data_IF_764174749813
#
_entry.id   IF_764174749813
#
_cell.length_a   1.000
_cell.length_b   1.000
_cell.length_c   1.000
_cell.angle_alpha   90.00
_cell.angle_beta   90.00
_cell.angle_gamma   90.00
#
_symmetry.space_group_name_H-M   'P 1'
#
loop_
_entity.id
_entity.type
_entity.pdbx_description
1 polymer ?
#
# COMPACT_ATOMS: atom_id res chain seq x y z
N UNK A 1 51.60 -41.24 31.53
CA UNK A 1 50.49 -42.00 32.30
C UNK A 1 50.54 -41.35 33.40
N UNK A 2 49.54 -39.90 33.77
CA UNK A 2 49.88 -39.64 34.71
C UNK A 2 48.93 -37.84 34.80
N UNK A 3 48.36 -37.74 35.55
CA UNK A 3 47.28 -36.13 36.09
C UNK A 3 46.07 -36.23 34.84
N UNK A 4 45.10 -37.36 34.91
CA UNK A 4 43.47 -37.15 35.31
C UNK A 4 43.12 -36.67 36.97
N UNK A 5 42.22 -36.00 36.78
CA UNK A 5 41.51 -35.49 38.07
C UNK A 5 41.72 -34.37 39.00
N UNK A 6 41.21 -33.48 37.91
CA UNK A 6 40.83 -32.22 39.03
C UNK A 6 40.28 -31.65 38.63
N UNK A 7 39.18 -31.04 38.13
CA UNK A 7 37.93 -30.10 37.29
C UNK A 7 36.07 -30.75 37.34
N UNK A 8 36.00 -31.44 37.96
CA UNK A 8 34.43 -31.63 38.33
C UNK A 8 34.18 -31.47 40.02
N UNK A 9 33.49 -30.69 40.47
CA UNK A 9 32.67 -30.07 41.77
C UNK A 9 33.14 -28.74 41.90
N UNK A 10 32.64 -27.35 41.10
CA UNK A 10 32.31 -26.33 41.75
C UNK A 10 31.19 -25.68 40.75
N UNK A 11 30.07 -26.29 40.47
CA UNK A 11 29.29 -25.89 39.78
C UNK A 11 27.60 -26.06 39.62
N UNK A 12 27.02 -26.30 41.25
CA UNK A 12 26.34 -27.17 41.24
C UNK A 12 25.66 -26.29 42.62
N UNK A 13 25.38 -24.97 42.76
CA UNK A 13 24.75 -24.24 44.14
C UNK A 13 24.19 -22.76 43.37
N UNK A 14 24.52 -22.28 42.79
CA UNK A 14 23.34 -21.20 41.70
C UNK A 14 22.70 -22.21 40.81
N UNK A 15 21.87 -22.71 40.72
CA UNK A 15 20.75 -22.80 39.25
C UNK A 15 19.80 -23.82 40.64
N UNK A 16 19.27 -23.19 41.82
CA UNK A 16 17.81 -23.27 42.41
C UNK A 16 17.01 -22.61 43.07
N UNK A 17 17.50 -20.98 42.21
CA UNK A 17 16.61 -19.73 43.08
C UNK A 17 15.86 -19.12 41.73
N UNK A 18 15.54 -19.96 40.66
CA UNK A 18 15.37 -18.84 39.59
C UNK A 18 13.81 -19.89 38.77
N UNK A 19 13.21 -20.23 39.96
CA UNK A 19 11.90 -21.54 39.11
C UNK A 19 10.43 -20.99 39.99
N UNK A 20 10.65 -19.58 40.43
CA UNK A 20 9.67 -19.12 41.39
C UNK A 20 9.15 -17.89 40.98
N UNK A 21 9.21 -17.14 39.72
CA UNK A 21 8.35 -15.93 39.54
C UNK A 21 6.50 -16.98 39.07
N UNK A 22 5.35 -16.53 39.77
CA UNK A 22 4.35 -17.40 39.57
C UNK A 22 4.29 -16.59 38.15
N UNK A 23 3.84 -17.57 37.31
CA UNK A 23 3.53 -17.33 35.99
C UNK A 23 2.30 -17.18 36.04
N UNK A 24 2.17 -15.88 35.40
CA UNK A 24 1.01 -14.85 34.65
C UNK A 24 0.29 -16.07 33.96
N UNK A 25 -0.64 -17.10 34.72
CA UNK A 25 -1.62 -17.59 33.82
C UNK A 25 -2.38 -16.88 33.02
N UNK A 26 -1.99 -16.85 31.55
CA UNK A 26 -2.83 -15.84 31.26
C UNK A 26 -4.31 -16.05 30.91
N UNK A 27 -5.02 -15.58 31.14
CA UNK A 27 -6.40 -15.72 30.87
C UNK A 27 -7.35 -16.27 29.60
N UNK A 28 -7.12 -17.28 29.44
CA UNK A 28 -7.45 -17.68 27.94
C UNK A 28 -8.65 -17.34 27.76
N UNK A 29 -9.33 -16.54 26.25
CA UNK A 29 -10.40 -16.03 26.06
C UNK A 29 -11.44 -16.89 26.03
N UNK A 30 -11.96 -16.17 26.89
CA UNK A 30 -13.75 -17.31 26.90
C UNK A 30 -14.61 -17.43 25.88
N UNK A 31 -15.26 -18.89 26.20
CA UNK A 31 -15.67 -19.35 24.74
C UNK A 31 -16.71 -18.23 23.90
N UNK A 32 -17.45 -17.28 24.48
CA UNK A 32 -18.49 -16.41 23.82
C UNK A 32 -17.44 -15.49 23.22
N UNK A 33 -16.41 -14.99 23.82
CA UNK A 33 -15.20 -14.25 22.80
C UNK A 33 -14.61 -15.04 21.90
N UNK A 34 -14.19 -16.50 21.99
CA UNK A 34 -13.74 -17.29 20.88
C UNK A 34 -14.56 -17.18 19.35
N UNK A 35 -15.99 -17.60 20.03
CA UNK A 35 -17.21 -17.66 18.91
C UNK A 35 -17.05 -16.54 18.33
N UNK A 36 -16.63 -15.11 18.87
CA UNK A 36 -17.52 -14.07 18.39
C UNK A 36 -16.37 -14.15 17.24
N UNK A 37 -14.86 -13.87 17.80
CA UNK A 37 -13.78 -13.41 16.65
C UNK A 37 -13.73 -14.38 15.42
N UNK A 38 -14.40 -15.74 16.16
CA UNK A 38 -14.33 -17.06 14.76
C UNK A 38 -15.44 -16.93 13.74
N UNK A 39 -16.56 -16.20 14.42
CA UNK A 39 -17.73 -15.72 13.59
C UNK A 39 -17.41 -14.32 12.30
N UNK A 40 -16.42 -13.76 12.74
CA UNK A 40 -16.48 -12.73 12.73
C UNK A 40 -15.42 -12.82 11.09
N UNK A 41 -14.44 -13.38 11.35
CA UNK A 41 -13.45 -13.71 9.92
C UNK A 41 -14.56 -15.09 9.31
N UNK A 42 -15.62 -15.82 9.73
CA UNK A 42 -15.53 -16.76 8.71
C UNK A 42 -17.18 -16.56 8.06
N UNK A 43 -17.50 -15.25 8.30
CA UNK A 43 -18.76 -13.95 7.71
C UNK A 43 -18.53 -12.98 6.48
N UNK A 44 -16.69 -12.48 7.20
CA UNK A 44 -16.10 -11.83 6.58
C UNK A 44 -15.70 -12.39 5.29
N UNK A 45 -15.09 -13.59 5.49
CA UNK A 45 -14.86 -14.44 4.25
C UNK A 45 -15.98 -14.97 3.22
N UNK A 46 -16.95 -14.46 3.38
CA UNK A 46 -18.48 -14.56 2.74
C UNK A 46 -18.54 -13.52 1.98
N UNK A 47 -18.08 -12.58 2.28
CA UNK A 47 -18.18 -11.28 1.77
C UNK A 47 -17.41 -11.27 0.36
N UNK A 48 -16.24 -10.98 0.77
CA UNK A 48 -15.33 -11.15 0.13
C UNK A 48 -15.43 -12.52 -1.13
N UNK A 49 -16.02 -13.97 -0.69
CA UNK A 49 -16.01 -14.31 -1.81
C UNK A 49 -17.16 -14.15 -2.45
N UNK A 50 -18.14 -13.29 -1.76
CA UNK A 50 -19.70 -12.98 -2.81
C UNK A 50 -18.72 -12.26 -3.98
N UNK A 51 -18.38 -11.27 -3.27
CA UNK A 51 -17.91 -9.94 -3.87
C UNK A 51 -16.84 -10.04 -5.55
N UNK A 52 -15.82 -11.44 -5.08
CA UNK A 52 -14.71 -11.70 -5.70
C UNK A 52 -15.24 -12.61 -7.12
N UNK A 53 -17.10 -13.20 -6.86
CA UNK A 53 -17.76 -14.11 -7.24
C UNK A 53 -18.73 -12.95 -8.22
N UNK A 54 -18.81 -11.86 -7.93
CA UNK A 54 -19.72 -10.95 -8.61
C UNK A 54 -18.49 -10.35 -9.69
N UNK A 55 -17.44 -9.83 -9.56
CA UNK A 55 -16.28 -9.33 -9.91
C UNK A 55 -15.86 -10.27 -11.14
N UNK A 56 -15.75 -11.66 -11.25
CA UNK A 56 -15.21 -12.44 -12.07
C UNK A 56 -16.77 -12.64 -12.69
N UNK A 57 -17.98 -12.76 -12.22
CA UNK A 57 -19.23 -12.44 -13.37
C UNK A 57 -18.81 -11.28 -14.34
N UNK A 58 -18.45 -10.05 -13.70
CA UNK A 58 -18.67 -8.92 -14.57
C UNK A 58 -17.85 -8.14 -15.71
N UNK A 59 -16.70 -8.83 -15.30
CA UNK A 59 -15.69 -8.72 -16.30
C UNK A 59 -15.82 -10.03 -17.74
N UNK A 60 -16.04 -11.07 -17.25
CA UNK A 60 -16.40 -12.42 -17.62
C UNK A 60 -17.99 -11.64 -19.13
N UNK A 61 -18.84 -11.31 -18.39
CA UNK A 61 -20.13 -10.24 -19.17
C UNK A 61 -19.68 -9.36 -20.04
N UNK A 62 -18.77 -8.51 -19.52
CA UNK A 62 -18.41 -7.00 -20.31
C UNK A 62 -17.28 -7.86 -21.47
N UNK A 63 -16.86 -8.94 -21.43
CA UNK A 63 -16.09 -9.86 -22.60
C UNK A 63 -16.84 -10.43 -22.98
N UNK A 64 -18.08 -10.54 -22.97
CA UNK A 64 -18.93 -11.25 -23.77
C UNK A 64 -20.52 -10.23 -24.29
N UNK A 65 -19.76 -8.99 -23.98
CA UNK A 65 -20.87 -7.84 -24.36
C UNK A 65 -21.90 -7.81 -24.00
N UNK A 66 -22.02 -8.04 -22.75
CA UNK A 66 -23.56 -8.67 -22.28
C UNK A 66 -23.57 -7.41 -20.99
N UNK A 67 -23.97 -6.58 -21.55
CA UNK A 67 -24.26 -4.84 -21.07
C UNK A 67 -25.27 -4.89 -20.23
N UNK A 68 -26.31 -5.79 -20.32
CA UNK A 68 -27.78 -5.84 -19.71
C UNK A 68 -27.44 -6.73 -18.78
N UNK A 69 -26.42 -7.31 -18.45
CA UNK A 69 -25.78 -8.17 -16.97
C UNK A 69 -24.78 -7.41 -15.82
N UNK A 70 -24.60 -5.63 -16.50
CA UNK A 70 -23.85 -5.44 -15.66
C UNK A 70 -24.43 -4.29 -14.94
N UNK A 71 -25.91 -3.91 -15.06
CA UNK A 71 -26.31 -2.93 -14.07
C UNK A 71 -26.73 -1.59 -14.76
N UNK A 72 -27.35 -0.41 -14.35
CA UNK A 72 -27.25 0.37 -14.25
C UNK A 72 -25.07 0.93 -14.63
N UNK A 73 -25.66 1.97 -15.75
CA UNK A 73 -24.67 2.20 -16.52
C UNK A 73 -23.77 1.91 -17.49
N UNK A 74 -24.07 0.33 -17.31
CA UNK A 74 -23.75 -0.69 -18.49
C UNK A 74 -22.26 -1.00 -18.35
N UNK A 75 -21.16 -0.58 -17.29
CA UNK A 75 -19.97 -0.50 -17.52
C UNK A 75 -19.43 -1.58 -16.35
N UNK A 76 -18.31 -1.74 -16.78
CA UNK A 76 -17.12 -2.90 -15.66
C UNK A 76 -17.33 -2.15 -14.31
N UNK A 77 -17.05 -1.56 -14.07
CA UNK A 77 -16.98 -0.18 -12.98
C UNK A 77 -18.18 -0.45 -12.40
N UNK A 78 -19.23 -0.16 -12.82
CA UNK A 78 -20.68 -0.19 -12.17
C UNK A 78 -21.09 -1.47 -11.85
N UNK A 79 -20.64 -2.36 -12.67
CA UNK A 79 -21.37 -3.48 -12.38
C UNK A 79 -20.22 -3.95 -11.17
N UNK A 80 -19.10 -4.05 -10.58
CA UNK A 80 -18.79 -4.62 -9.39
C UNK A 80 -19.01 -3.76 -8.26
N UNK A 81 -20.23 -2.92 -8.02
CA UNK A 81 -20.43 -2.33 -6.91
C UNK A 81 -21.68 -2.50 -6.40
N UNK A 82 -22.25 -2.96 -7.81
CA UNK A 82 -24.23 -2.80 -7.94
C UNK A 82 -24.45 -4.24 -7.37
N UNK A 83 -23.80 -4.99 -6.72
CA UNK A 83 -24.44 -6.62 -6.15
C UNK A 83 -25.74 -6.68 -6.68
N UNK A 84 -25.60 -7.20 -8.77
CA UNK A 84 -26.57 -7.39 -9.32
C UNK A 84 -27.62 -8.78 -8.58
N UNK A 85 -27.04 -9.48 -8.01
CA UNK A 85 -27.71 -10.55 -6.94
C UNK A 85 -27.82 -10.69 -6.34
N UNK A 86 -27.61 -9.17 -4.98
CA UNK A 86 -27.89 -9.41 -3.71
C UNK A 86 -27.52 -10.16 -2.84
N UNK A 87 -25.72 -10.55 -3.47
CA UNK A 87 -25.51 -12.06 -2.39
C UNK A 87 -24.53 -11.18 -1.42
N UNK A 88 -23.69 -10.12 -2.00
CA UNK A 88 -22.88 -9.13 -0.80
C UNK A 88 -23.43 -8.43 0.27
N UNK A 89 -24.61 -7.85 -0.20
CA UNK A 89 -25.52 -7.61 0.72
C UNK A 89 -25.86 -8.19 1.90
N UNK A 90 -26.22 -9.29 1.54
CA UNK A 90 -26.90 -10.80 2.08
C UNK A 90 -25.58 -11.50 3.30
N UNK A 91 -24.23 -11.40 2.82
CA UNK A 91 -23.17 -11.60 3.30
C UNK A 91 -22.98 -10.31 4.16
N UNK A 92 -22.80 -9.23 4.06
CA UNK A 92 -22.92 -7.97 5.14
C UNK A 92 -23.68 -8.08 5.99
N UNK A 93 -25.35 -8.66 5.82
CA UNK A 93 -25.66 -8.62 7.25
C UNK A 93 -25.64 -9.36 7.64
N UNK A 94 -25.15 -10.96 7.07
CA UNK A 94 -24.80 -11.95 8.53
C UNK A 94 -23.73 -11.47 9.25
N UNK A 95 -22.53 -10.79 8.87
CA UNK A 95 -21.63 -10.61 9.28
C UNK A 95 -21.90 -9.17 10.93
N UNK A 96 -23.15 -8.19 10.03
CA UNK A 96 -23.60 -7.50 11.01
C UNK A 96 -24.50 -8.26 12.09
N UNK A 97 -24.81 -9.02 12.13
CA UNK A 97 -25.39 -10.23 13.13
C UNK A 97 -24.53 -10.99 14.11
N UNK A 98 -23.14 -11.06 13.78
CA UNK A 98 -22.39 -11.24 14.62
C UNK A 98 -21.62 -9.89 15.58
N UNK A 99 -22.41 -10.01 16.74
CA UNK A 99 -21.90 -9.20 17.91
C UNK A 99 -20.92 -9.19 18.94
N UNK A 100 -19.50 -8.90 18.56
CA UNK A 100 -18.85 -8.53 19.77
C UNK A 100 -18.79 -7.59 21.16
N UNK A 101 -19.89 -7.82 21.76
CA UNK A 101 -20.12 -6.56 23.23
C UNK A 101 -20.32 -7.90 24.48
N UNK A 102 -19.92 -7.03 25.40
CA UNK A 102 -20.08 -7.19 26.67
C UNK A 102 -19.67 -8.46 27.28
N UNK A 103 -20.08 -9.79 27.50
CA UNK A 103 -19.03 -11.35 27.49
C UNK A 103 -17.96 -11.60 26.27
N UNK A 104 -18.85 -11.23 24.96
CA UNK A 104 -18.38 -11.50 23.94
C UNK A 104 -16.98 -10.56 23.61
N UNK A 105 -17.27 -9.73 24.21
CA UNK A 105 -15.70 -8.36 24.07
C UNK A 105 -14.63 -9.11 23.59
N UNK A 106 -13.80 -9.37 23.11
CA UNK A 106 -12.36 -9.98 23.37
C UNK A 106 -11.39 -8.84 23.79
N UNK A 107 -11.90 -7.52 23.89
CA UNK A 107 -10.95 -5.74 23.89
C UNK A 107 -10.15 -5.84 22.96
N UNK A 108 -10.01 -6.92 21.60
CA UNK A 108 -9.58 -6.66 20.44
C UNK A 108 -9.59 -7.16 19.55
N UNK A 109 -8.79 -6.99 18.22
CA UNK A 109 -9.70 -7.23 16.91
C UNK A 109 -10.58 -6.84 16.14
N UNK A 110 -11.31 -7.79 15.32
CA UNK A 110 -12.28 -7.36 14.43
C UNK A 110 -13.51 -6.74 14.67
N UNK A 111 -13.84 -5.41 14.43
CA UNK A 111 -14.73 -4.68 14.67
C UNK A 111 -15.81 -5.03 13.77
N UNK A 112 -16.85 -3.92 13.28
CA UNK A 112 -18.28 -4.29 12.92
C UNK A 112 -18.04 -3.67 11.37
N UNK A 113 -16.62 -3.00 11.26
CA UNK A 113 -16.34 -2.77 9.81
C UNK A 113 -15.94 -3.92 8.59
N UNK A 114 -15.26 -4.81 9.19
CA UNK A 114 -14.88 -5.82 8.23
C UNK A 114 -15.97 -6.33 7.53
N UNK A 115 -16.92 -5.69 7.34
CA UNK A 115 -17.45 -6.51 5.86
C UNK A 115 -17.71 -5.53 5.00
N UNK A 116 -17.39 -4.23 5.24
CA UNK A 116 -16.56 -3.12 4.29
C UNK A 116 -15.22 -3.27 3.73
N UNK A 117 -14.42 -3.81 4.51
CA UNK A 117 -13.07 -3.65 4.56
C UNK A 117 -12.96 -5.03 3.45
N UNK A 118 -13.76 -5.90 4.01
CA UNK A 118 -13.43 -7.08 2.94
C UNK A 118 -14.05 -7.38 1.66
N UNK A 119 -15.12 -6.24 1.28
CA UNK A 119 -15.86 -6.03 -0.04
C UNK A 119 -14.63 -4.94 -0.91
N UNK A 120 -14.23 -3.92 -0.14
CA UNK A 120 -13.19 -2.65 -0.44
C UNK A 120 -11.76 -3.93 -0.90
N UNK A 121 -11.23 -4.27 -0.39
CA UNK A 121 -9.88 -5.54 -0.42
C UNK A 121 -10.39 -6.62 -2.22
N UNK A 122 -11.22 -7.16 -2.23
CA UNK A 122 -12.00 -7.52 -3.41
C UNK A 122 -11.97 -6.74 -4.61
N UNK A 123 -12.32 -5.45 -4.39
CA UNK A 123 -12.43 -4.16 -5.28
C UNK A 123 -11.01 -3.43 -6.21
N UNK A 124 -10.04 -3.11 -4.58
CA UNK A 124 -9.04 -3.42 -4.72
C UNK A 124 -7.66 -4.03 -5.64
N UNK A 125 -8.01 -5.60 -4.84
CA UNK A 125 -7.32 -6.37 -6.25
C UNK A 125 -7.97 -6.26 -7.70
N UNK A 126 -9.03 -6.15 -8.16
CA UNK A 126 -9.35 -6.12 -9.02
C UNK A 126 -8.50 -5.25 -9.71
N UNK A 127 -8.49 -4.04 -9.38
CA UNK A 127 -7.78 -2.54 -9.66
C UNK A 127 -6.35 -2.56 -9.68
N UNK A 128 -6.00 -3.47 -8.88
CA UNK A 128 -4.53 -3.65 -8.62
C UNK A 128 -3.84 -4.73 -9.85
N UNK A 129 -4.44 -5.67 -10.04
CA UNK A 129 -4.16 -6.72 -11.42
C UNK A 129 -4.69 -6.18 -12.92
N UNK A 130 -5.64 -5.04 -13.07
CA UNK A 130 -6.21 -4.82 -14.02
C UNK A 130 -6.09 -3.36 -14.56
N UNK A 131 -5.45 -2.59 -13.42
CA UNK A 131 -5.52 -1.17 -13.85
C UNK A 131 -6.42 -0.39 -13.40
N UNK A 132 -6.27 0.55 -12.91
CA UNK A 132 -7.46 1.57 -12.29
C UNK A 132 -8.48 1.67 -13.01
N UNK A 133 -8.69 1.77 -14.40
CA UNK A 133 -9.18 2.22 -15.73
C UNK A 133 -9.82 0.52 -16.13
N UNK A 134 -10.99 -0.01 -15.74
CA UNK A 134 -11.01 -1.59 -16.36
C UNK A 134 -11.91 -1.23 -17.51
N UNK A 135 -12.29 0.13 -18.03
CA UNK A 135 -13.32 0.38 -19.39
C UNK A 135 -12.30 0.15 -20.17
N UNK A 136 -10.72 0.67 -19.98
CA UNK A 136 -9.76 0.65 -21.03
C UNK A 136 -9.52 -0.73 -21.09
N UNK A 137 -9.24 -1.23 -19.75
CA UNK A 137 -8.36 -2.65 -20.29
C UNK A 137 -9.05 -3.88 -20.27
N UNK A 138 -10.78 -4.21 -19.62
CA UNK A 138 -11.04 -5.14 -19.67
C UNK A 138 -11.45 -4.99 -21.32
N UNK A 139 -11.07 -5.79 -21.91
CA UNK A 139 -11.29 -6.25 -23.39
C UNK A 139 -13.14 -6.72 -23.88
N UNK A 140 -13.67 -6.23 -24.40
CA UNK A 140 -15.20 -6.70 -25.01
C UNK A 140 -15.13 -7.41 -26.19
N UNK A 141 -14.59 -8.59 -25.89
CA UNK A 141 -14.73 -9.92 -26.84
C UNK A 141 -15.72 -9.62 -27.91
N UNK A 142 -17.28 -9.09 -27.85
CA UNK A 142 -18.27 -9.55 -28.88
C UNK A 142 -17.30 -8.11 -29.87
N UNK A 143 -17.34 -7.17 -29.72
CA UNK A 143 -17.05 -6.17 -30.84
C UNK A 143 -16.09 -6.30 -31.23
N UNK A 144 -14.75 -6.93 -30.65
CA UNK A 144 -13.57 -7.47 -31.76
C UNK A 144 -13.73 -8.68 -31.67
N UNK A 145 -13.92 -9.56 -32.26
CA UNK A 145 -13.77 -11.49 -32.46
C UNK A 145 -12.53 -11.57 -32.47
N UNK A 146 -11.04 -10.42 -32.61
CA UNK A 146 -10.34 -11.15 -32.44
C UNK A 146 -9.77 -11.45 -31.37
N UNK A 147 -10.33 -10.24 -30.15
CA UNK A 147 -9.68 -10.57 -28.51
C UNK A 147 -10.72 -11.30 -28.08
N UNK A 148 -11.91 -12.12 -28.60
CA UNK A 148 -12.34 -13.28 -27.35
C UNK A 148 -11.53 -14.24 -26.86
N UNK A 149 -9.71 -14.63 -27.41
CA UNK A 149 -9.04 -15.12 -26.45
C UNK A 149 -8.79 -14.62 -25.46
N UNK A 150 -8.23 -12.74 -25.71
CA UNK A 150 -8.40 -11.93 -23.95
C UNK A 150 -9.46 -12.16 -22.73
N UNK A 151 -10.63 -11.70 -23.91
CA UNK A 151 -11.23 -11.56 -23.10
C UNK A 151 -11.82 -12.61 -22.21
N UNK A 152 -11.69 -14.32 -22.55
CA UNK A 152 -11.72 -15.12 -21.96
C UNK A 152 -10.47 -15.40 -20.77
N UNK A 153 -9.32 -14.87 -21.48
CA UNK A 153 -8.02 -14.95 -20.34
C UNK A 153 -8.09 -14.15 -19.11
N UNK A 154 -8.91 -12.72 -19.02
CA UNK A 154 -9.43 -12.06 -18.21
C UNK A 154 -10.36 -12.44 -17.48
N UNK A 155 -11.47 -13.14 -17.81
CA UNK A 155 -12.67 -13.55 -17.12
C UNK A 155 -12.07 -14.55 -16.55
N UNK A 156 -10.93 -15.46 -16.71
CA UNK A 156 -10.35 -17.01 -16.00
C UNK A 156 -9.53 -16.05 -14.66
N UNK A 157 -8.95 -15.20 -15.07
CA UNK A 157 -8.08 -14.63 -14.00
C UNK A 157 -8.78 -13.91 -12.80
N UNK A 158 -9.90 -12.84 -13.54
CA UNK A 158 -10.71 -12.59 -12.51
C UNK A 158 -11.30 -13.35 -11.75
N UNK A 159 -11.79 -14.38 -12.36
CA UNK A 159 -12.59 -15.42 -11.72
C UNK A 159 -11.60 -16.15 -10.36
N UNK A 160 -10.40 -16.34 -10.86
CA UNK A 160 -9.29 -16.82 -9.48
C UNK A 160 -8.93 -15.85 -8.86
N UNK A 161 -8.66 -14.81 -9.08
CA UNK A 161 -8.36 -13.57 -8.00
C UNK A 161 -9.73 -14.13 -6.70
N UNK A 162 -11.02 -13.57 -7.20
CA UNK A 162 -11.90 -14.00 -5.86
C UNK A 162 -11.91 -15.26 -5.57
N UNK A 163 -11.37 -16.31 -5.78
CA UNK A 163 -10.97 -17.50 -5.45
C UNK A 163 -9.67 -17.47 -4.30
N UNK A 164 -8.82 -16.67 -4.76
CA UNK A 164 -7.47 -16.65 -4.13
C UNK A 164 -8.00 -15.49 -2.52
N UNK A 165 -8.24 -14.93 -2.64
CA UNK A 165 -9.19 -13.70 -2.03
C UNK A 165 -9.56 -14.35 -0.86
N UNK A 166 -10.83 -15.46 -1.33
CA UNK A 166 -11.73 -16.28 -0.17
C UNK A 166 -10.62 -17.40 0.26
N UNK A 167 -9.97 -17.91 -0.26
CA UNK A 167 -8.53 -18.89 0.41
C UNK A 167 -8.00 -18.60 1.16
N UNK A 168 -7.10 -17.08 1.07
CA UNK A 168 -6.70 -16.04 2.56
C UNK A 168 -8.13 -15.89 3.44
N UNK A 169 -8.92 -15.70 3.22
CA UNK A 169 -9.74 -15.67 4.78
C UNK A 169 -10.27 -16.59 5.10
N UNK A 170 -10.47 -17.87 4.69
CA UNK A 170 -10.45 -19.21 5.30
C UNK A 170 -9.27 -19.45 5.30
N UNK A 171 -8.37 -19.60 5.18
CA UNK A 171 -6.72 -19.76 5.91
C UNK A 171 -6.98 -19.30 7.18
N UNK A 172 -7.05 -17.64 7.06
CA UNK A 172 -7.25 -16.60 8.50
C UNK A 172 -8.09 -16.98 9.13
N UNK A 173 -9.12 -17.41 9.13
CA UNK A 173 -10.60 -18.11 9.92
C UNK A 173 -9.94 -19.63 10.50
N UNK A 174 -9.60 -20.29 9.68
CA UNK A 174 -8.75 -21.43 10.30
C UNK A 174 -7.74 -21.10 11.12
N UNK A 175 -6.52 -20.17 11.00
CA UNK A 175 -5.51 -20.15 11.75
C UNK A 175 -6.16 -19.21 13.13
N UNK A 176 -6.91 -18.31 13.20
CA UNK A 176 -7.79 -17.86 14.10
C UNK A 176 -8.28 -18.86 15.05
N UNK A 177 -9.01 -19.92 14.36
CA UNK A 177 -9.59 -20.81 14.93
C UNK A 177 -8.65 -21.91 15.58
N UNK A 178 -7.40 -22.03 15.35
CA UNK A 178 -6.59 -22.97 16.09
C UNK A 178 -5.65 -22.06 17.24
N UNK A 179 -5.82 -21.35 16.75
CA UNK A 179 -4.91 -20.04 17.91
C UNK A 179 -5.67 -19.79 19.13
N UNK A 180 -6.98 -19.82 19.06
CA UNK A 180 -8.08 -19.66 20.18
C UNK A 180 -8.22 -20.67 20.40
N UNK A 181 -7.71 -21.94 19.99
CA UNK A 181 -8.00 -23.16 20.93
C UNK A 181 -7.18 -23.76 21.49
N UNK A 182 -5.92 -23.63 21.42
CA UNK A 182 -4.90 -23.78 22.05
C UNK A 182 -4.00 -22.66 22.73
N UNK A 183 -4.47 -21.76 22.59
CA UNK A 183 -4.49 -20.17 23.58
C UNK A 183 -3.02 -19.44 23.07
N UNK A 184 -2.61 -19.58 21.70
CA UNK A 184 -1.48 -18.41 21.10
C UNK A 184 -2.24 -17.57 20.57
N UNK A 185 -3.65 -17.21 20.83
CA UNK A 185 -4.26 -15.68 20.45
C UNK A 185 -4.84 -15.75 21.67
N UNK A 186 -4.38 -14.87 22.63
CA UNK A 186 -5.29 -13.95 23.47
C UNK A 186 -4.78 -12.59 23.63
N UNK A 187 -4.31 -12.18 22.38
CA UNK A 187 -4.25 -10.28 22.51
C UNK A 187 -4.52 -10.16 21.24
N UNK A 188 -4.16 -8.65 20.39
CA UNK A 188 -3.42 -8.35 19.13
C UNK A 188 -2.42 -8.75 18.26
N UNK A 189 -1.59 -9.34 18.96
CA UNK A 189 -0.84 -9.77 18.54
C UNK A 189 -0.41 -11.27 17.71
N UNK A 190 -1.40 -11.91 18.61
CA UNK A 190 -1.39 -13.32 18.52
C UNK A 190 -2.28 -13.36 17.10
N UNK A 191 -3.30 -12.22 17.41
CA UNK A 191 -4.43 -12.36 15.93
C UNK A 191 -3.41 -11.64 14.35
N UNK A 192 -2.88 -10.88 14.66
CA UNK A 192 -1.61 -10.39 13.64
C UNK A 192 -0.93 -11.56 13.22
N UNK A 193 0.02 -12.48 13.76
CA UNK A 193 0.49 -13.42 13.66
C UNK A 193 -0.49 -14.81 12.83
N UNK A 194 -1.63 -14.41 12.71
CA UNK A 194 -2.50 -15.09 11.59
C UNK A 194 -2.08 -14.45 10.42
N UNK A 195 -1.65 -13.20 10.17
CA UNK A 195 -1.40 -12.44 8.99
C UNK A 195 -0.20 -11.99 8.53
N UNK A 196 0.76 -12.33 9.61
CA UNK A 196 2.33 -12.09 9.15
C UNK A 196 3.20 -12.76 8.63
N UNK A 197 2.80 -14.53 8.21
CA UNK A 197 3.70 -15.43 7.99
C UNK A 197 3.77 -16.12 6.75
N UNK A 198 4.34 -16.23 5.91
CA UNK A 198 4.11 -16.64 4.56
C UNK A 198 3.97 -17.94 4.49
N UNK A 199 2.87 -18.94 3.80
CA UNK A 199 1.41 -18.29 3.86
C UNK A 199 1.09 -18.52 5.30
N UNK A 200 0.78 -17.68 5.72
CA UNK A 200 0.25 -17.18 7.26
C UNK A 200 -1.29 -17.82 6.74
N UNK A 201 -1.48 -18.81 7.93
CA UNK A 201 -2.51 -19.46 8.40
C UNK A 201 -3.28 -20.20 7.20
N UNK A 202 -2.00 -20.39 6.10
CA UNK A 202 -2.63 -22.00 5.00
C UNK A 202 -2.06 -23.21 5.72
N UNK A 203 -2.65 -23.67 6.51
CA UNK A 203 -2.03 -25.40 6.78
C UNK A 203 -2.48 -26.28 6.46
N UNK A 204 -3.22 -26.06 5.14
CA UNK A 204 -4.19 -27.06 4.48
C UNK A 204 -3.74 -26.62 2.96
N UNK A 205 -2.76 -26.05 2.35
CA UNK A 205 -2.39 -25.70 1.29
C UNK A 205 -3.50 -25.05 0.45
N UNK A 206 -4.11 -24.11 0.73
CA UNK A 206 -5.55 -23.90 0.11
C UNK A 206 -5.20 -22.78 -0.43
N UNK A 207 -4.60 -21.54 -0.17
CA UNK A 207 -3.98 -20.15 -0.55
C UNK A 207 -2.83 -20.79 -1.95
N UNK A 208 -1.94 -21.68 -1.31
CA UNK A 208 -0.83 -22.29 -2.36
C UNK A 208 -1.72 -22.68 -3.73
N UNK A 209 -2.46 -23.53 -3.28
CA UNK A 209 -3.62 -24.51 -4.35
C UNK A 209 -4.42 -23.42 -5.37
N UNK A 210 -5.11 -22.21 -4.63
CA UNK A 210 -5.46 -21.41 -5.25
C UNK A 210 -5.30 -19.81 -5.89
N UNK A 211 -4.53 -19.52 -5.12
CA UNK A 211 -3.48 -18.09 -5.65
C UNK A 211 -2.10 -18.76 -6.61
N UNK A 212 -1.75 -19.87 -6.46
CA UNK A 212 -0.23 -20.60 -7.22
C UNK A 212 -1.08 -21.35 -8.62
N UNK A 213 -1.34 -22.59 -8.14
CA UNK A 213 -1.77 -23.61 -8.90
C UNK A 213 -2.52 -23.68 -10.11
N UNK A 214 -4.10 -22.94 -9.67
CA UNK A 214 -5.02 -22.77 -10.35
C UNK A 214 -4.92 -21.61 -11.10
N UNK A 215 -4.25 -20.32 -10.70
CA UNK A 215 -3.87 -19.82 -11.04
C UNK A 215 -3.05 -19.46 -12.50
N UNK A 216 -1.59 -20.45 -12.20
CA UNK A 216 -1.20 -20.41 -13.58
C UNK A 216 -2.31 -21.19 -14.64
N UNK A 217 -3.01 -22.59 -13.76
CA UNK A 217 -3.97 -22.69 -14.94
C UNK A 217 -4.89 -21.34 -15.62
N UNK A 218 -5.31 -20.66 -15.16
CA UNK A 218 -6.11 -19.60 -15.84
C UNK A 218 -5.23 -18.52 -16.49
N UNK A 219 -3.85 -18.64 -15.97
CA UNK A 219 -3.25 -18.13 -16.91
C UNK A 219 -2.77 -19.05 -18.54
N UNK A 220 -2.36 -19.86 -18.05
CA UNK A 220 -2.82 -20.78 -19.42
C UNK A 220 -3.39 -20.70 -20.77
N UNK A 221 -4.75 -20.50 -20.21
CA UNK A 221 -5.74 -19.84 -21.48
C UNK A 221 -5.27 -18.33 -21.83
N UNK A 222 -4.39 -17.61 -21.36
CA UNK A 222 -3.72 -16.50 -21.91
C UNK A 222 -2.87 -16.95 -23.06
N UNK A 223 -2.33 -18.15 -23.11
CA UNK A 223 -1.18 -18.70 -23.97
C UNK A 223 -1.70 -18.46 -24.81
N UNK A 224 -1.14 -17.79 -25.80
CA UNK A 224 -1.69 -17.86 -27.49
C UNK A 224 -2.70 -17.54 -27.60
N UNK A 225 -3.19 -16.66 -27.64
CA UNK A 225 -4.38 -15.90 -28.04
C UNK A 225 -3.72 -15.05 -29.48
N UNK A 226 -4.82 -15.27 -30.64
CA UNK A 226 -4.40 -15.44 -31.94
C UNK A 226 -4.57 -14.76 -32.30
N UNK A 227 -4.16 -13.31 -33.04
CA UNK A 227 -4.41 -12.42 -33.95
C UNK A 227 -4.41 -10.71 -33.07
N UNK A 228 -4.48 -10.67 -32.00
CA UNK A 228 -4.50 -9.23 -31.28
C UNK A 228 -3.63 -8.67 -30.85
N UNK A 229 -2.20 -9.05 -30.86
CA UNK A 229 -1.17 -8.65 -30.52
C UNK A 229 -0.92 -8.26 -29.27
N UNK A 230 -1.75 -8.40 -28.59
CA UNK A 230 -1.82 -8.09 -26.79
C UNK A 230 -0.93 -8.83 -25.76
N UNK A 231 -0.05 -8.24 -25.03
CA UNK A 231 0.70 -8.87 -24.52
C UNK A 231 -0.09 -8.87 -23.07
N UNK A 232 0.99 -9.74 -21.74
CA UNK A 232 0.22 -9.90 -20.71
C UNK A 232 -0.03 -8.14 -19.85
N UNK A 233 1.11 -7.51 -20.05
CA UNK A 233 1.49 -6.11 -19.27
C UNK A 233 0.13 -5.47 -20.06
N UNK A 234 -0.55 -5.45 -21.17
CA UNK A 234 -1.39 -4.66 -21.81
C UNK A 234 -3.32 -5.20 -21.27
N UNK A 235 -3.22 -6.53 -20.98
CA UNK A 235 -4.43 -7.23 -20.28
C UNK A 235 -4.05 -6.87 -18.87
N UNK A 236 -3.15 -6.71 -18.33
CA UNK A 236 -2.71 -6.68 -16.76
C UNK A 236 -2.45 -5.63 -16.16
N UNK A 237 -2.41 -4.08 -16.91
CA UNK A 237 -1.25 -3.24 -16.69
C UNK A 237 -0.91 -3.27 -15.09
N UNK A 238 -1.68 -3.44 -13.70
CA UNK A 238 -1.63 -3.46 -12.32
C UNK A 238 -0.19 -4.34 -12.22
N UNK A 239 0.26 -5.23 -12.76
CA UNK A 239 1.13 -6.11 -13.22
C UNK A 239 2.31 -6.02 -14.44
N UNK A 240 2.44 -5.02 -14.91
CA UNK A 240 3.04 -4.98 -15.95
C UNK A 240 4.44 -4.84 -15.70
N UNK A 241 5.32 -5.50 -15.75
CA UNK A 241 6.93 -5.39 -16.18
C UNK A 241 7.20 -6.55 -14.89
N UNK A 242 6.38 -7.52 -14.31
CA UNK A 242 6.57 -8.59 -13.32
C UNK A 242 6.11 -9.85 -14.01
N UNK A 243 6.68 -10.63 -13.50
CA UNK A 243 5.87 -12.22 -13.49
C UNK A 243 4.31 -12.29 -13.11
N UNK A 244 3.34 -12.15 -13.76
CA UNK A 244 1.88 -12.10 -13.08
C UNK A 244 2.07 -12.79 -12.63
N UNK A 245 2.07 -13.91 -12.31
CA UNK A 245 1.96 -15.06 -11.15
C UNK A 245 2.43 -14.12 -9.56
N UNK A 246 4.04 -13.86 -9.70
CA UNK A 246 4.13 -13.19 -8.53
C UNK A 246 3.77 -12.14 -8.21
N UNK A 247 3.60 -11.52 -9.16
CA UNK A 247 2.72 -9.78 -9.00
C UNK A 247 1.06 -10.12 -8.37
N UNK A 248 0.24 -10.80 -9.49
CA UNK A 248 -1.01 -11.36 -8.36
C UNK A 248 -0.77 -11.98 -6.80
N UNK A 249 0.16 -13.10 -6.08
CA UNK A 249 -0.02 -13.77 -5.52
C UNK A 249 1.12 -12.62 -4.52
N UNK A 250 1.78 -11.32 -4.81
CA UNK A 250 1.70 -10.26 -4.01
C UNK A 250 0.91 -9.62 -3.10
N UNK A 251 0.11 -8.83 -4.68
CA UNK A 251 -1.15 -8.43 -4.60
C UNK A 251 -1.95 -8.69 -3.72
N UNK A 252 -2.08 -10.23 -3.92
CA UNK A 252 -3.58 -10.23 -3.22
C UNK A 252 -3.03 -10.91 -1.62
N UNK A 253 -1.76 -11.14 -1.52
CA UNK A 253 -1.62 -11.31 0.17
C UNK A 253 -1.42 -9.75 0.61
N UNK A 254 -0.74 -8.61 -0.06
CA UNK A 254 -0.95 -7.32 0.52
C UNK A 254 -2.05 -6.78 0.77
N UNK A 255 -3.18 -7.02 -0.13
CA UNK A 255 -4.42 -6.39 -0.13
C UNK A 255 -5.37 -7.26 0.93
N UNK A 256 -5.26 -8.08 1.37
CA UNK A 256 -5.90 -9.16 2.44
C UNK A 256 -5.44 -8.82 3.79
N UNK A 257 -4.09 -9.25 3.93
CA UNK A 257 -3.59 -8.52 4.80
C UNK A 257 -3.80 -6.81 5.43
N UNK A 258 -4.40 -5.96 5.10
CA UNK A 258 -4.29 -4.32 4.64
C UNK A 258 -6.05 -4.76 4.99
N UNK A 259 -6.81 -5.38 4.26
CA UNK A 259 -7.88 -5.52 4.48
C UNK A 259 -8.41 -6.32 6.31
N UNK A 260 -7.83 -7.31 6.76
CA UNK A 260 -7.69 -8.22 7.86
C UNK A 260 -7.20 -6.69 8.86
N UNK A 261 -6.28 -6.40 8.81
CA UNK A 261 -5.61 -5.43 9.61
C UNK A 261 -6.52 -3.65 9.95
N UNK A 262 -6.97 -3.32 8.92
CA UNK A 262 -7.55 -2.54 8.81
C UNK A 262 -8.99 -2.56 9.46
N UNK A 263 -9.97 -3.71 9.54
CA UNK A 263 -10.77 -4.48 9.96
C UNK A 263 -11.10 -5.05 11.37
N UNK A 264 -9.59 -5.25 11.36
CA UNK A 264 -9.25 -5.88 13.07
C UNK A 264 -9.03 -4.49 13.93
N UNK A 265 -9.13 -3.33 13.35
CA UNK A 265 -9.26 -2.08 14.18
C UNK A 265 -7.69 -2.02 14.52
N UNK A 266 -6.55 -2.70 13.93
CA UNK A 266 -5.21 -2.82 14.30
C UNK A 266 -4.32 -1.48 13.50
N UNK A 267 -5.07 -1.12 12.59
CA UNK A 267 -4.24 0.34 11.83
C UNK A 267 -5.40 1.72 12.33
N UNK A 268 -4.97 2.51 12.75
CA UNK A 268 -5.04 3.99 12.71
C UNK A 268 -5.48 4.64 11.37
N UNK A 269 -6.97 4.81 10.91
CA UNK A 269 -7.18 5.05 9.46
C UNK A 269 -6.88 6.63 9.39
N UNK A 270 -5.51 7.48 9.55
CA UNK A 270 -5.65 8.71 9.22
C UNK A 270 -6.54 9.56 8.02
N UNK A 271 -7.09 10.22 8.47
CA UNK A 271 -8.32 10.97 8.08
C UNK A 271 -9.64 11.33 7.76
N UNK A 272 -10.22 10.01 8.92
CA UNK A 272 -11.39 9.96 9.14
C UNK A 272 -12.58 10.78 10.29
N UNK A 273 -12.15 11.60 10.84
CA UNK A 273 -12.32 12.54 11.41
C UNK A 273 -12.48 11.73 12.93
N UNK A 274 -11.78 11.01 13.05
CA UNK A 274 -11.80 10.56 14.64
C UNK A 274 -10.01 9.54 15.31
N UNK A 275 -10.24 10.35 16.36
CA UNK A 275 -8.51 10.05 16.75
C UNK A 275 -8.59 8.61 17.33
N UNK A 276 -7.99 7.68 16.11
CA UNK A 276 -7.58 6.73 16.68
C UNK A 276 -6.25 6.00 17.69
N UNK A 277 -6.00 4.88 18.30
CA UNK A 277 -4.57 4.87 18.84
C UNK A 277 -3.59 4.77 18.43
N UNK A 278 -2.82 5.42 18.34
CA UNK A 278 -1.39 5.71 17.31
C UNK A 278 -1.37 6.67 16.92
N UNK A 279 -2.69 7.95 17.07
CA UNK A 279 -2.63 9.00 16.48
C UNK A 279 -2.90 10.31 17.21
N UNK A 280 -2.04 11.30 16.75
CA UNK A 280 -1.82 12.46 17.78
C UNK A 280 -2.94 13.53 17.36
N UNK A 281 -3.83 13.33 16.12
CA UNK A 281 -4.33 14.12 15.18
C UNK A 281 -5.62 13.24 14.08
N UNK A 282 -6.50 13.98 13.76
CA UNK A 282 -7.16 12.72 12.87
C UNK A 282 -8.33 14.33 12.43
N UNK A 283 -8.61 14.76 11.14
CA UNK A 283 -7.81 14.53 10.12
C UNK A 283 -6.63 15.39 9.14
N UNK A 284 -6.36 14.83 8.51
CA UNK A 284 -5.34 15.61 7.49
C UNK A 284 -5.06 17.20 7.59
N UNK A 285 -4.58 18.07 7.94
CA UNK A 285 -4.83 19.46 8.15
C UNK A 285 -5.71 19.48 9.08
N UNK A 286 -6.22 18.99 10.41
CA UNK A 286 -6.57 19.48 11.35
C UNK A 286 -5.57 19.96 12.39
N UNK A 287 -5.98 20.46 13.37
CA UNK A 287 -5.93 21.36 14.55
C UNK A 287 -5.02 20.29 15.56
N UNK A 288 -3.89 20.48 15.58
CA UNK A 288 -3.41 19.83 17.11
C UNK A 288 -3.70 20.64 18.19
N UNK A 289 -3.55 20.06 19.63
CA UNK A 289 -3.73 21.08 20.91
C UNK A 289 -2.62 21.44 21.27
N UNK A 290 -1.71 21.42 20.79
CA UNK A 290 -0.67 22.51 20.52
C UNK A 290 -0.07 22.97 19.40
N UNK A 291 -1.32 23.54 18.97
CA UNK A 291 -1.36 24.15 17.38
C UNK A 291 -0.63 23.90 16.37
N UNK A 292 -0.22 22.93 16.02
CA UNK A 292 0.30 21.80 15.24
C UNK A 292 -0.98 21.54 14.01
N UNK A 293 -0.31 21.21 13.10
CA UNK A 293 -0.85 20.24 11.99
C UNK A 293 -0.66 19.02 11.51
N UNK A 294 -2.00 18.45 11.42
CA UNK A 294 -2.24 17.11 11.44
C UNK A 294 -1.44 16.74 10.12
N UNK A 295 -0.45 16.12 10.10
CA UNK A 295 0.21 15.43 9.06
C UNK A 295 0.78 13.63 9.08
N UNK A 296 0.13 13.10 8.30
CA UNK A 296 0.15 11.49 8.37
C UNK A 296 -0.54 11.20 10.03
N UNK A 297 -1.47 11.97 10.50
CA UNK A 297 -1.94 10.90 11.84
C UNK A 297 -1.05 11.76 12.82
N UNK A 298 0.30 12.37 12.83
CA UNK A 298 0.99 13.09 13.75
C UNK A 298 1.06 14.39 13.97
N UNK A 299 1.09 15.14 14.91
CA UNK A 299 1.31 16.22 15.24
C UNK A 299 2.57 17.05 15.16
N UNK A 300 2.41 17.67 13.49
CA UNK A 300 3.67 18.97 13.09
C UNK A 300 3.74 19.71 13.90
N UNK A 301 4.82 20.06 15.18
CA UNK A 301 4.54 21.78 15.21
C UNK A 301 4.54 22.45 14.31
N UNK A 302 3.66 23.61 14.35
CA UNK A 302 3.91 24.97 13.16
C UNK A 302 4.99 25.64 13.00
N UNK A 303 6.09 25.15 13.42
CA UNK A 303 7.21 26.00 13.54
C UNK A 303 8.04 25.44 12.64
N UNK A 304 8.00 24.18 11.95
CA UNK A 304 8.98 22.83 10.88
C UNK A 304 8.46 22.96 9.52
N UNK A 305 7.18 23.65 8.85
CA UNK A 305 7.10 23.54 7.66
C UNK A 305 8.21 24.79 7.01
N UNK A 306 9.28 24.37 7.16
CA UNK A 306 10.22 24.99 6.46
C UNK A 306 10.56 24.12 5.55
N UNK A 307 10.68 24.36 4.08
CA UNK A 307 11.19 23.62 3.27
C UNK A 307 12.67 22.83 3.20
N UNK A 308 12.38 21.58 3.08
CA UNK A 308 14.06 20.58 3.48
C UNK A 308 14.79 20.97 2.84
N UNK A 309 15.72 22.26 2.77
CA UNK A 309 16.74 22.89 2.03
C UNK A 309 17.63 22.11 2.48
N UNK A 310 17.86 20.87 1.80
CA UNK A 310 19.21 20.42 1.44
C UNK A 310 20.14 20.27 0.70
N UNK A 311 21.26 21.74 1.28
CA UNK A 311 21.97 22.11 0.96
C UNK A 311 23.08 21.04 0.29
N UNK A 312 23.05 20.42 -0.77
CA UNK A 312 24.59 19.54 -1.55
C UNK A 312 25.52 20.51 -1.15
N UNK A 313 26.56 19.85 -1.49
CA UNK A 313 28.16 20.38 -1.34
C UNK A 313 28.17 21.34 -2.55
N UNK A 314 28.84 22.48 -2.63
CA UNK A 314 28.68 24.03 -3.72
C UNK A 314 29.83 23.26 -4.68
N UNK A 315 28.72 22.44 -5.95
CA UNK A 315 29.62 22.20 -7.31
C UNK A 315 29.98 23.23 -7.80
N UNK A 316 31.86 23.28 -7.78
CA UNK A 316 32.56 24.12 -8.91
C UNK A 316 32.74 23.84 -10.24
N UNK A 317 32.29 25.04 -10.82
CA UNK A 317 32.54 24.28 -12.27
C UNK A 317 33.80 25.56 -12.93
N UNK A 318 34.32 25.03 -14.09
CA UNK A 318 35.30 25.75 -14.46
C UNK A 318 34.98 26.96 -15.61
N UNK A 319 35.16 28.01 -15.49
CA UNK A 319 35.53 29.26 -16.10
C UNK A 319 36.95 29.60 -16.43
N UNK A 320 36.54 29.92 -17.96
CA UNK A 320 37.43 30.04 -19.40
C UNK A 320 38.67 28.96 -19.63
N UNK A 321 38.95 28.76 -20.37
CA UNK A 321 39.76 27.48 -20.96
C UNK A 321 38.63 27.26 -21.62
N UNK A 322 39.22 25.76 -22.13
CA UNK A 322 39.12 24.95 -23.65
C UNK A 322 37.16 24.28 -22.67
N UNK A 323 37.21 23.89 -21.31
CA UNK A 323 36.63 23.23 -20.63
C UNK A 323 35.75 24.26 -19.83
N UNK A 324 35.65 24.86 -20.13
CA UNK A 324 34.00 26.11 -19.15
C UNK A 324 32.93 25.47 -19.29
N UNK A 325 32.50 25.47 -18.13
CA UNK A 325 31.00 24.45 -17.66
C UNK A 325 31.71 23.25 -17.33
N UNK A 326 32.61 22.61 -17.08
CA UNK A 326 33.39 20.83 -16.73
C UNK A 326 32.87 21.34 -15.16
N UNK A 327 32.69 20.15 -14.05
CA UNK A 327 32.85 20.11 -13.31
C UNK A 327 34.02 20.27 -12.45
N UNK A 328 34.86 20.30 -11.46
CA UNK A 328 36.01 20.43 -11.15
C UNK A 328 36.16 19.06 -10.15
N UNK A 329 37.32 18.68 -10.82
CA UNK A 329 37.48 17.30 -10.32
C UNK A 329 38.19 17.06 -8.72
N UNK A 330 37.43 16.52 -7.57
CA UNK A 330 37.90 17.24 -6.39
C UNK A 330 39.39 16.23 -5.89
N UNK A 331 40.12 15.67 -6.68
CA UNK A 331 40.58 14.49 -6.39
C UNK A 331 42.72 15.27 -6.14
N UNK A 332 42.90 16.60 -6.48
CA UNK A 332 43.53 17.39 -5.87
C UNK A 332 43.16 18.90 -5.32
N UNK A 333 44.16 19.46 -4.82
CA UNK A 333 43.94 20.50 -3.63
C UNK A 333 45.30 21.24 -4.04
N UNK A 334 44.74 22.72 -5.03
CA UNK A 334 43.43 23.28 -5.47
C UNK A 334 43.41 22.09 -6.27
N UNK A 335 41.82 22.42 -6.46
CA UNK A 335 41.02 21.73 -7.84
C UNK A 335 41.54 22.18 -9.12
N UNK A 336 42.18 21.79 -10.40
CA UNK A 336 42.18 21.75 -11.39
C UNK A 336 41.30 21.87 -12.12
N UNK A 337 41.17 22.75 -13.47
CA UNK A 337 40.46 22.44 -14.90
C UNK A 337 41.17 21.92 -15.57
N UNK A 338 41.12 20.59 -16.16
CA UNK A 338 41.50 19.90 -17.40
C UNK A 338 41.65 21.12 -18.80
N UNK A 339 42.63 21.13 -19.35
CA UNK A 339 42.53 22.39 -20.30
C UNK A 339 43.02 23.82 -19.75
N UNK A 340 42.74 24.07 -18.73
CA UNK A 340 43.60 25.53 -18.05
C UNK A 340 41.94 25.77 -17.82
N UNK A 341 41.90 27.33 -17.20
CA UNK A 341 40.49 28.01 -16.46
C UNK A 341 40.60 27.80 -14.71
N UNK A 342 39.80 28.64 -14.26
CA UNK A 342 39.80 28.57 -13.09
C UNK A 342 38.50 28.04 -12.11
N UNK A 343 38.85 27.27 -11.56
CA UNK A 343 37.98 27.02 -10.83
C UNK A 343 37.13 27.60 -9.81
N UNK A 344 35.65 27.68 -10.09
CA UNK A 344 35.23 29.31 -9.41
C UNK A 344 33.58 28.26 -8.43
N UNK A 345 33.33 28.22 -7.63
CA UNK A 345 32.21 27.50 -6.76
C UNK A 345 31.05 27.92 -7.36
N UNK A 346 30.10 27.58 -7.52
CA UNK A 346 29.01 27.70 -8.22
C UNK A 346 27.75 27.64 -6.70
N UNK A 347 27.33 28.63 -5.89
CA UNK A 347 26.55 28.50 -5.31
C UNK A 347 24.96 27.94 -5.76
N UNK A 348 24.69 27.02 -5.95
CA UNK A 348 23.55 26.09 -6.53
C UNK A 348 22.82 25.99 -5.07
N UNK A 349 21.14 26.13 -5.00
CA UNK A 349 20.28 25.58 -4.25
C UNK A 349 19.65 24.85 -4.77
N UNK A 350 19.26 23.95 -4.28
CA UNK A 350 18.26 22.82 -4.61
C UNK A 350 17.03 23.15 -3.86
N UNK A 351 16.06 23.46 -4.77
CA UNK A 351 14.83 23.18 -3.36
C UNK A 351 13.76 22.18 -4.35
N UNK A 352 13.72 21.45 -3.65
CA UNK A 352 12.89 20.32 -4.05
C UNK A 352 11.61 20.29 -3.19
N UNK A 353 10.43 20.48 -4.12
CA UNK A 353 9.13 20.05 -3.89
C UNK A 353 9.08 18.49 -3.46
N UNK A 354 8.73 17.88 -2.76
CA UNK A 354 8.28 16.64 -2.24
C UNK A 354 7.23 16.16 -3.28
N UNK A 355 7.63 14.71 -3.87
CA UNK A 355 6.62 14.70 -4.89
C UNK A 355 5.20 13.89 -3.95
N UNK A 356 4.22 14.62 -3.95
CA UNK A 356 3.02 14.12 -3.01
C UNK A 356 1.69 13.67 -4.04
N UNK A 357 2.03 13.46 -5.32
CA UNK A 357 0.92 13.72 -6.56
C UNK A 357 2.06 13.28 -7.87
N UNK A 358 2.11 11.33 -8.12
CA UNK A 358 2.00 11.82 -10.04
C UNK A 358 3.61 11.85 -10.08
N UNK A 359 4.30 10.54 -11.28
CA UNK A 359 5.51 10.28 -11.75
C UNK A 359 6.12 11.32 -12.74
N UNK A 360 5.58 12.18 -12.71
CA UNK A 360 6.03 13.05 -14.03
C UNK A 360 6.54 14.69 -13.69
N UNK A 361 7.72 14.14 -13.81
CA UNK A 361 8.78 16.02 -13.50
C UNK A 361 9.17 16.45 -12.55
N UNK A 362 11.04 16.22 -12.01
CA UNK A 362 11.60 16.53 -11.52
C UNK A 362 11.92 18.12 -11.67
N UNK A 363 11.76 18.99 -11.44
CA UNK A 363 11.35 20.47 -12.12
C UNK A 363 12.96 21.35 -11.14
N UNK A 364 14.15 21.09 -12.17
CA UNK A 364 15.20 21.71 -11.47
C UNK A 364 15.09 23.19 -11.72
N UNK A 365 14.86 24.04 -10.43
CA UNK A 365 15.44 25.62 -10.46
C UNK A 365 16.67 25.53 -10.33
N UNK A 366 17.52 26.06 -11.53
CA UNK A 366 18.77 26.67 -10.95
C UNK A 366 19.15 28.13 -11.14
N UNK A 367 19.38 28.42 -9.65
CA UNK A 367 19.62 29.97 -9.31
C UNK A 367 20.94 30.24 -9.56
N UNK A 368 21.69 31.14 -10.32
CA UNK A 368 22.73 31.26 -10.23
C UNK A 368 23.25 32.28 -9.53
N UNK A 369 22.41 33.03 -8.66
CA UNK A 369 22.68 34.52 -7.78
C UNK A 369 22.68 33.83 -6.35
N UNK A 370 23.89 34.61 -5.52
CA UNK A 370 23.83 34.71 -4.32
C UNK A 370 23.50 35.60 -3.62
N UNK A 371 22.15 36.45 -4.07
CA UNK A 371 21.94 37.52 -3.64
C UNK A 371 20.08 37.41 -4.11
N UNK A 372 19.63 36.45 -4.62
CA UNK A 372 18.28 36.03 -4.28
C UNK A 372 17.99 35.47 -2.84
N UNK A 373 16.59 35.98 -2.42
CA UNK A 373 15.90 35.25 -1.94
C UNK A 373 14.27 34.85 -1.94
N UNK A 374 13.94 33.74 -1.94
CA UNK A 374 12.93 33.08 -2.47
C UNK A 374 11.83 33.24 -1.39
N UNK A 375 11.11 33.45 -1.29
CA UNK A 375 9.75 33.46 -0.05
C UNK A 375 8.53 32.78 -0.96
N UNK A 376 8.28 31.87 -0.42
CA UNK A 376 6.47 31.20 -0.37
C UNK A 376 5.71 31.49 0.07
N UNK A 377 4.39 31.87 -0.54
CA UNK A 377 3.03 31.70 0.65
C UNK A 377 2.52 30.24 1.16
N UNK A 378 2.05 30.25 1.83
CA UNK A 378 1.01 28.90 1.90
C UNK A 378 -0.27 28.51 0.55
N UNK A 379 0.32 26.95 0.77
CA UNK A 379 -0.34 26.21 -0.74
C UNK A 379 -1.95 26.22 -0.72
N UNK A 380 -2.53 26.66 -1.64
CA UNK A 380 -3.90 26.57 -2.01
C UNK A 380 -4.36 24.98 -1.67
N UNK A 381 -5.12 24.61 -0.77
CA UNK A 381 -5.44 23.26 -0.78
C UNK A 381 -6.83 23.41 -2.37
N UNK A 382 -6.93 24.25 -2.80
CA UNK A 382 -7.67 23.69 -4.04
C UNK A 382 -7.30 23.17 -5.08
N UNK A 383 -5.91 23.71 -5.58
CA UNK A 383 -5.26 23.65 -6.72
C UNK A 383 -4.18 23.34 -6.60
N UNK A 384 -3.44 23.35 -5.08
CA UNK A 384 -2.15 22.58 -4.40
C UNK A 384 -0.71 23.95 -5.49
N UNK A 385 -1.15 25.25 -5.12
CA UNK A 385 -0.43 26.33 -5.67
C UNK A 385 -0.05 26.69 -4.77
N UNK A 386 1.04 27.42 -5.08
CA UNK A 386 1.75 28.81 -3.74
C UNK A 386 2.52 29.58 -4.79
N UNK A 387 2.05 31.01 -3.88
CA UNK A 387 2.70 32.11 -4.97
C UNK A 387 3.78 32.41 -4.09
N UNK A 388 5.36 32.45 -4.89
CA UNK A 388 6.40 32.92 -4.28
C UNK A 388 6.78 34.18 -5.36
N UNK A 389 7.59 34.81 -4.48
CA UNK A 389 7.97 36.05 -3.92
C UNK A 389 9.68 36.11 -3.70
N UNK A 390 10.05 36.48 -5.54
CA UNK A 390 11.45 36.71 -5.53
C UNK A 390 12.06 38.66 -5.13
N UNK A 391 12.84 38.27 -3.91
CA UNK A 391 13.81 39.79 -3.53
C UNK A 391 15.24 39.79 -4.16
N UNK A 392 15.04 40.38 -5.27
CA UNK A 392 16.22 40.66 -5.62
C UNK A 392 17.30 41.36 -5.34
N UNK A 393 18.14 41.68 -3.99
CA UNK A 393 18.29 42.82 -3.32
C UNK A 393 20.13 43.51 -4.25
N UNK A 394 19.86 44.02 -5.38
CA UNK A 394 20.35 45.11 -5.78
C UNK A 394 21.63 44.72 -6.71
N UNK A 395 20.45 45.51 -8.15
CA UNK A 395 21.00 46.04 -9.32
C UNK A 395 20.55 47.38 -10.08
N UNK A 396 20.74 48.41 -10.06
CA UNK A 396 20.69 49.52 -11.08
C UNK A 396 20.94 48.96 -12.38
N UNK A 397 20.28 48.68 -13.42
CA UNK A 397 20.63 48.98 -14.69
C UNK A 397 20.30 47.76 -15.37
N UNK A 398 19.99 46.69 -15.04
CA UNK A 398 19.41 45.15 -15.77
C UNK A 398 18.10 45.28 -16.33
N UNK A 399 17.55 45.35 -17.43
CA UNK A 399 16.06 44.92 -17.41
C UNK A 399 15.75 43.54 -17.75
N UNK A 400 15.03 43.07 -17.02
CA UNK A 400 14.55 42.04 -16.88
C UNK A 400 13.48 42.08 -17.51
N UNK A 401 13.17 40.96 -18.22
CA UNK A 401 12.04 40.97 -19.13
C UNK A 401 11.06 39.91 -18.13
N UNK A 402 9.83 39.80 -18.02
CA UNK A 402 8.87 39.47 -17.59
C UNK A 402 9.03 37.52 -17.64
N UNK A 403 9.58 37.09 -17.04
CA UNK A 403 9.18 35.69 -16.48
C UNK A 403 8.41 35.36 -15.42
N UNK A 404 7.03 34.47 -16.89
CA UNK A 404 5.54 34.10 -16.43
C UNK A 404 6.45 33.03 -15.71
N UNK A 405 5.75 32.99 -14.36
CA UNK A 405 5.75 31.47 -13.59
C UNK A 405 4.16 30.68 -14.28
N UNK A 406 4.06 30.00 -14.72
CA UNK A 406 3.05 28.68 -14.50
C UNK A 406 3.31 27.63 -13.86
N UNK A 407 3.23 27.68 -12.94
CA UNK A 407 3.01 26.40 -11.76
C UNK A 407 1.20 25.43 -12.07
N UNK A 408 1.88 23.77 -12.88
CA UNK A 408 0.90 22.92 -12.94
C UNK A 408 0.92 22.59 -12.03
#
# INVERSE_FOLDING_TARGET
MLNRIRTRITWTACLLALFLVPGLASAALEKPQQKCLNGLAKEAGKVDKAQGGDHGACVKNFGKGKTDKLGPGGTVEDCLTNDLKGKVAKAKTKVAGVVCSGEADPGFGVTGTIADEAMDAELALIHAVFGSDLASTVVDGKTDPSLKGAAKCQASVAKQLGKCGAAWWKGYGECVKAGLKDGSIEDEAGLAACIGGAPPGDPKGRIVKDCSTKLTKALEKCAGIPGGGQTLDELFPGCAGEDLETCIQNTTASIEIDAIENGAGTGAVCGNGVLEAGEECDPPGGTCSEGGSCLNCFCIPTGEIGAHLSIQDPLALCVGGDNAGAECTSAFMPPECTGGGECVPQASFLVTSNPLFGEDGLDIITLTDSSTTLSCGPVDPNDGTAECTTVSLGIEGAAIFPIGFLCF
#
